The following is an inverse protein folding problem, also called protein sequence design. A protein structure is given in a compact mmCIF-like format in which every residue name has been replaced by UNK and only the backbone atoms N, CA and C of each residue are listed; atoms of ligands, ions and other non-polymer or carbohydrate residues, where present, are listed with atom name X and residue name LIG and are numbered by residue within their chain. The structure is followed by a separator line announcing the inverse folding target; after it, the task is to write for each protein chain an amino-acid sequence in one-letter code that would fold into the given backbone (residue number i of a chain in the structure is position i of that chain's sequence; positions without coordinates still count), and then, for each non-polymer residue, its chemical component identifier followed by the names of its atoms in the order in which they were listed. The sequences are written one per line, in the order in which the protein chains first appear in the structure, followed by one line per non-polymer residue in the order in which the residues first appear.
data_IF_527548833414
#
_entry.id   IF_527548833414
#
_cell.length_a   1.000
_cell.length_b   1.000
_cell.length_c   1.000
_cell.angle_alpha   90.00
_cell.angle_beta   90.00
_cell.angle_gamma   90.00
#
_symmetry.space_group_name_H-M   'P 1'
#
loop_
_entity.id
_entity.type
_entity.pdbx_description
1 polymer ?
#
# COMPACT_ATOMS: atom_id res chain seq x y z
N UNK A 1 18.11 17.32 8.86
CA UNK A 1 19.78 16.50 8.64
C UNK A 1 19.35 15.62 7.21
N UNK A 2 19.24 14.24 7.40
CA UNK A 2 19.12 13.30 6.93
C UNK A 2 18.80 13.68 5.49
N UNK A 3 17.82 13.41 5.19
CA UNK A 3 16.91 14.20 3.83
C UNK A 3 17.87 14.81 3.26
N UNK A 4 18.32 16.09 3.48
CA UNK A 4 19.06 17.28 2.72
C UNK A 4 20.72 16.40 2.68
N UNK A 5 20.83 15.48 3.29
CA UNK A 5 22.37 15.43 3.22
C UNK A 5 22.22 14.15 2.27
N UNK A 6 21.40 13.60 2.12
CA UNK A 6 21.15 12.31 0.82
C UNK A 6 20.69 13.10 -0.33
N UNK A 7 20.13 14.21 -0.67
CA UNK A 7 19.89 15.08 -1.60
C UNK A 7 20.80 16.27 -2.13
N UNK A 8 21.59 16.28 -1.11
CA UNK A 8 22.90 17.07 -1.91
C UNK A 8 24.05 15.67 -2.28
N UNK A 9 23.91 14.91 -1.76
CA UNK A 9 24.36 13.50 -2.85
C UNK A 9 23.89 13.04 -4.02
N UNK A 10 22.61 13.89 -3.98
CA UNK A 10 21.90 13.42 -5.39
C UNK A 10 21.29 12.12 -5.44
N UNK A 11 21.20 11.69 -4.14
CA UNK A 11 20.13 10.94 -3.47
C UNK A 11 18.73 10.85 -3.29
N UNK A 12 17.74 10.60 -4.03
CA UNK A 12 16.26 10.24 -3.20
C UNK A 12 15.77 9.57 -1.81
N UNK A 13 15.24 10.05 -1.15
CA UNK A 13 14.56 9.33 -0.02
C UNK A 13 13.12 9.09 -0.12
N UNK A 14 12.83 7.66 -0.16
CA UNK A 14 11.58 7.25 -0.30
C UNK A 14 11.22 6.72 1.15
N UNK A 15 10.12 7.57 1.63
CA UNK A 15 9.64 7.15 2.56
C UNK A 15 8.41 6.04 2.98
N UNK A 16 8.34 5.19 3.68
CA UNK A 16 7.64 4.02 4.12
C UNK A 16 6.69 4.68 4.96
N UNK A 17 5.50 4.44 4.17
CA UNK A 17 4.26 5.54 5.05
C UNK A 17 2.68 4.20 4.73
N UNK A 18 2.40 4.29 6.05
CA UNK A 18 1.27 3.12 6.54
C UNK A 18 -0.01 4.00 6.28
N UNK A 19 -0.79 4.30 5.51
CA UNK A 19 -2.53 4.81 5.56
C UNK A 19 -3.10 3.53 5.81
N UNK A 20 -2.71 1.79 6.01
CA UNK A 20 -3.41 1.09 5.67
C UNK A 20 -4.47 0.99 7.28
N UNK A 21 -3.71 0.89 8.13
CA UNK A 21 -3.52 0.79 9.48
C UNK A 21 -3.20 1.70 10.56
N UNK A 22 -3.56 1.39 11.95
CA UNK A 22 -2.91 2.15 12.91
C UNK A 22 -2.80 1.84 14.38
N UNK A 23 -1.68 1.69 15.03
CA UNK A 23 -2.10 0.71 16.47
C UNK A 23 -3.58 1.17 17.52
N UNK A 24 -3.39 0.16 18.59
CA UNK A 24 -4.49 0.32 18.79
C UNK A 24 -4.57 1.51 20.19
N UNK A 25 -3.11 1.76 20.42
CA UNK A 25 -2.38 2.27 21.94
C UNK A 25 -3.29 3.59 22.49
N UNK A 26 -3.78 3.61 23.70
CA UNK A 26 -4.96 4.73 24.17
C UNK A 26 -4.18 6.56 24.01
N UNK A 27 -2.83 6.29 23.82
CA UNK A 27 -2.36 7.97 23.61
C UNK A 27 -2.02 8.01 22.45
N UNK A 28 -2.71 7.57 21.35
CA UNK A 28 -2.82 7.79 19.49
C UNK A 28 -3.57 8.17 19.15
N UNK A 29 -4.33 7.59 17.67
CA UNK A 29 -5.50 7.72 16.78
C UNK A 29 -6.59 7.07 17.33
N UNK A 30 -6.98 6.20 18.00
CA UNK A 30 -7.69 5.31 18.80
C UNK A 30 -8.53 5.82 19.63
N UNK A 31 -9.81 5.75 19.36
CA UNK A 31 -11.30 6.44 19.87
C UNK A 31 -10.21 8.15 20.25
N UNK A 32 -10.01 8.85 19.38
CA UNK A 32 -9.28 9.78 19.94
C UNK A 32 -9.77 10.95 20.52
N UNK A 33 -11.14 11.22 20.06
CA UNK A 33 -11.97 12.44 20.63
C UNK A 33 -13.30 11.40 21.94
N UNK A 34 -13.08 10.22 21.76
CA UNK A 34 -13.93 9.19 22.52
C UNK A 34 -14.56 8.48 21.79
N UNK A 35 -14.74 9.02 20.51
CA UNK A 35 -15.75 8.67 19.21
C UNK A 35 -14.24 7.57 18.61
N UNK A 36 -14.98 6.43 17.37
CA UNK A 36 -14.50 6.20 15.99
C UNK A 36 -14.29 7.20 15.34
N UNK A 37 -13.39 8.39 15.89
CA UNK A 37 -13.03 9.19 14.53
C UNK A 37 -12.05 8.56 13.35
N UNK A 38 -11.51 8.34 13.61
CA UNK A 38 -10.50 7.26 12.38
C UNK A 38 -10.89 6.02 11.91
N UNK A 39 -11.43 5.49 12.63
CA UNK A 39 -11.79 3.86 12.91
C UNK A 39 -12.95 3.63 12.46
N UNK A 40 -13.44 2.60 11.40
CA UNK A 40 -15.21 2.29 11.69
C UNK A 40 -15.34 1.52 13.03
N UNK A 41 -16.60 1.69 13.52
CA UNK A 41 -16.93 1.00 15.26
C UNK A 41 -17.47 -0.37 14.72
N UNK A 42 -17.59 -0.81 13.92
CA UNK A 42 -17.83 -1.98 13.45
C UNK A 42 -16.21 -2.66 13.41
N UNK A 43 -16.13 -3.85 14.01
CA UNK A 43 -14.60 -4.44 14.12
C UNK A 43 -14.33 -5.39 12.96
N UNK A 44 -15.66 -5.82 12.04
CA UNK A 44 -15.72 -6.15 11.28
C UNK A 44 -15.00 -5.03 9.52
N UNK A 45 -15.19 -4.32 9.77
CA UNK A 45 -14.66 -2.99 8.82
C UNK A 45 -13.53 -2.13 9.62
N UNK A 46 -13.34 -1.92 11.03
CA UNK A 46 -12.38 -0.77 11.76
C UNK A 46 -11.02 -1.92 12.64
N UNK A 47 -11.00 -3.30 12.57
CA UNK A 47 -9.84 -3.52 12.90
C UNK A 47 -9.07 -4.96 12.06
N UNK A 48 -7.82 -5.31 11.94
CA UNK A 48 -7.18 -6.04 11.59
C UNK A 48 -6.86 -7.19 12.18
N UNK A 49 -7.57 -8.50 12.72
CA UNK A 49 -7.51 -9.26 14.04
C UNK A 49 -6.22 -9.97 13.74
N UNK A 50 -5.34 -10.24 12.78
CA UNK A 50 -3.83 -10.76 12.76
C UNK A 50 -2.75 -9.86 13.31
N UNK A 51 -3.00 -8.67 13.44
CA UNK A 51 -1.93 -7.58 13.07
C UNK A 51 -2.28 -6.38 14.35
N UNK A 52 -3.43 -6.99 15.06
CA UNK A 52 -3.96 -6.36 16.36
C UNK A 52 -3.80 -4.53 16.27
N UNK A 53 -3.96 -4.21 14.99
CA UNK A 53 -4.13 -2.56 14.51
C UNK A 53 -5.84 -2.19 13.76
N UNK A 54 -5.71 -1.09 13.84
CA UNK A 54 -7.20 -0.65 13.42
C UNK A 54 -7.22 0.07 12.10
N UNK A 55 -7.94 -0.01 11.61
CA UNK A 55 -8.30 0.33 9.68
C UNK A 55 -9.10 1.43 9.87
N UNK A 56 -7.73 2.48 8.94
CA UNK A 56 -8.88 3.62 8.66
C UNK A 56 -9.89 3.86 7.66
N UNK A 57 -10.96 4.73 8.34
CA UNK A 57 -11.96 4.50 7.48
C UNK A 57 -12.28 5.61 6.56
N UNK A 58 -12.11 5.26 5.44
CA UNK A 58 -11.48 5.80 4.01
C UNK A 58 -12.97 6.63 3.00
N UNK A 59 -14.27 6.22 3.85
CA UNK A 59 -15.49 6.70 3.81
C UNK A 59 -15.75 8.39 4.50
N UNK A 60 -14.76 8.93 5.41
CA UNK A 60 -14.81 10.17 5.96
C UNK A 60 -13.82 10.88 4.94
N UNK A 61 -14.02 12.12 4.52
CA UNK A 61 -13.47 13.07 4.13
C UNK A 61 -12.11 13.47 4.92
N UNK A 62 -13.03 13.63 6.56
CA UNK A 62 -11.85 14.46 7.08
C UNK A 62 -10.76 13.20 7.33
N UNK A 63 -10.91 11.72 7.33
CA UNK A 63 -9.78 10.89 7.25
C UNK A 63 -8.83 10.76 6.32
N UNK A 64 -10.00 10.61 5.09
CA UNK A 64 -9.10 10.81 3.72
C UNK A 64 -7.84 11.94 3.59
N UNK A 65 -8.42 13.52 3.98
CA UNK A 65 -8.23 14.97 4.25
C UNK A 65 -7.04 14.52 5.10
N UNK A 66 -6.49 14.39 6.03
CA UNK A 66 -5.85 13.68 6.94
C UNK A 66 -4.67 12.85 6.85
N UNK A 67 -5.19 12.09 6.23
CA UNK A 67 -3.75 11.11 5.20
C UNK A 67 -3.24 11.41 4.16
N UNK A 68 -3.71 12.24 2.95
CA UNK A 68 -3.32 12.89 2.10
C UNK A 68 -2.33 14.52 2.63
N UNK A 69 -2.76 14.96 3.58
CA UNK A 69 -2.15 16.04 4.27
C UNK A 69 -0.76 15.74 4.95
N UNK A 70 -1.19 14.34 5.50
CA UNK A 70 0.19 13.65 6.12
C UNK A 70 1.05 13.36 4.84
N UNK A 71 0.78 13.11 3.94
CA UNK A 71 1.46 12.80 2.97
C UNK A 71 2.50 13.99 2.25
N UNK A 72 1.26 15.29 2.35
CA UNK A 72 1.89 16.49 1.73
C UNK A 72 3.01 17.15 2.69
N UNK A 73 3.09 16.84 3.86
CA UNK A 73 3.73 17.61 4.79
C UNK A 73 5.18 16.68 4.69
N UNK A 74 5.18 15.08 4.59
CA UNK A 74 6.41 14.53 4.38
C UNK A 74 7.58 15.34 3.20
N UNK A 75 6.49 15.90 1.97
CA UNK A 75 7.13 16.38 0.64
C UNK A 75 7.36 17.27 1.22
N UNK A 76 6.79 18.61 1.78
CA UNK A 76 6.73 19.67 1.52
C UNK A 76 7.78 20.17 2.75
N UNK A 77 7.53 19.68 4.26
CA UNK A 77 8.45 20.33 4.94
C UNK A 77 9.72 19.32 5.27
N UNK A 78 9.56 17.87 4.80
CA UNK A 78 11.33 17.25 5.15
C UNK A 78 11.41 16.56 3.67
N UNK A 79 10.75 16.97 2.99
CA UNK A 79 11.86 17.24 1.16
C UNK A 79 11.89 15.84 0.69
N UNK A 80 11.26 14.62 1.26
CA UNK A 80 11.27 12.92 0.94
C UNK A 80 10.69 13.49 -0.55
N UNK A 81 11.12 12.30 -1.59
CA UNK A 81 11.61 12.22 -2.67
C UNK A 81 10.04 11.18 -3.09
N UNK A 82 9.56 10.91 -2.40
CA UNK A 82 8.30 9.95 -1.99
C UNK A 82 8.15 9.09 -1.33
N UNK A 83 6.89 7.78 -1.60
CA UNK A 83 6.37 7.15 -0.85
C UNK A 83 6.74 5.92 -1.24
N UNK A 84 6.89 4.76 -0.55
CA UNK A 84 6.51 3.20 -0.50
C UNK A 84 5.16 3.05 0.28
N UNK A 85 4.31 2.66 -0.43
CA UNK A 85 2.65 2.98 0.61
C UNK A 85 2.56 1.59 0.68
N UNK A 86 2.42 1.22 2.07
CA UNK A 86 2.54 -0.15 2.68
C UNK A 86 1.10 -0.51 2.89
N UNK A 87 1.01 -2.11 2.96
CA UNK A 87 -0.30 -3.32 2.66
C UNK A 87 -1.15 -2.32 2.14
N UNK A 88 -1.04 -2.14 0.72
CA UNK A 88 -2.18 -1.68 -0.23
C UNK A 88 -3.00 -2.98 -0.31
N UNK A 89 -2.66 -3.90 -0.40
CA UNK A 89 -3.50 -5.35 -0.21
C UNK A 89 -4.65 -4.75 0.28
N UNK A 90 -4.11 -4.81 1.74
CA UNK A 90 -5.64 -4.56 2.91
C UNK A 90 -6.55 -4.04 2.82
N UNK A 91 -5.92 -2.34 2.21
CA UNK A 91 -7.07 -1.57 2.28
C UNK A 91 -7.97 -1.57 1.00
N UNK A 92 -7.54 -2.29 -0.18
CA UNK A 92 -8.42 -2.61 -1.61
C UNK A 92 -9.33 -3.87 -1.34
N UNK A 93 -8.92 -4.63 0.32
CA UNK A 93 -10.60 -5.90 0.50
C UNK A 93 -10.52 -5.83 0.95
N UNK A 94 -11.70 -5.75 1.25
CA UNK A 94 -12.79 -6.07 2.45
C UNK A 94 -12.45 -7.30 3.36
N UNK A 95 -11.97 -8.19 2.45
CA UNK A 95 -12.20 -9.61 3.17
C UNK A 95 -10.45 -9.93 3.21
N UNK A 96 -9.72 -9.17 3.72
CA UNK A 96 -8.01 -9.08 3.41
C UNK A 96 -8.16 -9.49 5.25
N UNK A 97 -7.46 -11.12 4.97
CA UNK A 97 -6.70 -11.55 6.37
C UNK A 97 -8.37 -12.15 7.06
N UNK A 98 -9.63 -12.46 6.70
CA UNK A 98 -11.08 -12.72 6.85
C UNK A 98 -11.20 -13.87 6.72
N UNK A 99 -12.06 -14.21 7.35
CA UNK A 99 -12.84 -15.53 6.61
C UNK A 99 -14.08 -15.24 6.66
N UNK A 100 -15.13 -16.13 5.84
CA UNK A 100 -16.17 -16.02 5.37
C UNK A 100 -16.92 -15.70 6.68
N UNK A 101 -18.07 -14.43 6.88
CA UNK A 101 -19.03 -14.27 7.51
C UNK A 101 -18.59 -13.54 8.71
N UNK A 102 -17.00 -12.32 9.05
CA UNK A 102 -15.84 -11.76 9.22
C UNK A 102 -15.56 -10.87 8.82
N UNK A 103 -16.63 -10.08 7.52
CA UNK A 103 -16.66 -8.81 7.06
C UNK A 103 -17.72 -8.51 6.36
N UNK A 104 -17.74 -7.22 5.89
CA UNK A 104 -19.31 -6.49 5.11
C UNK A 104 -18.95 -6.22 4.12
N UNK A 105 -19.95 -6.57 2.85
CA UNK A 105 -19.31 -6.81 2.01
C UNK A 105 -19.63 -5.32 1.30
N UNK A 106 -19.14 -4.56 0.17
CA UNK A 106 -19.36 -3.48 -0.07
C UNK A 106 -21.05 -3.03 -0.73
N UNK A 107 -21.03 -1.78 -1.45
CA UNK A 107 -22.71 -1.28 -1.38
C UNK A 107 -23.00 -2.64 -2.94
N UNK A 108 -22.45 -3.20 -3.35
CA UNK A 108 -22.91 -4.09 -4.55
C UNK A 108 -22.68 -5.43 -4.64
N UNK A 109 -22.13 -6.02 -3.08
CA UNK A 109 -22.36 -7.07 -2.38
C UNK A 109 -20.65 -7.86 -2.79
N UNK A 110 -19.79 -6.97 -3.34
CA UNK A 110 -18.92 -7.34 -3.75
C UNK A 110 -17.50 -7.28 -2.33
N UNK A 111 -15.81 -7.51 -3.13
CA UNK A 111 -15.39 -7.72 -1.80
C UNK A 111 -13.97 -6.30 -1.93
N UNK A 112 -13.98 -5.72 -2.82
CA UNK A 112 -13.71 -4.78 -2.89
C UNK A 112 -13.93 -3.10 -2.19
N UNK A 113 -12.89 -2.89 -1.30
CA UNK A 113 -13.19 -1.87 -0.52
C UNK A 113 -13.11 -0.51 -1.03
N UNK A 114 -14.33 0.00 -1.78
CA UNK A 114 -14.39 1.00 -2.98
C UNK A 114 -13.90 2.52 -2.72
N UNK A 115 -14.31 2.90 -0.95
CA UNK A 115 -14.03 3.81 -0.41
C UNK A 115 -12.15 4.61 -0.13
N UNK A 116 -11.52 3.14 -0.18
CA UNK A 116 -9.97 2.99 -0.32
C UNK A 116 -9.90 3.00 -1.88
N UNK A 117 -10.03 2.46 -2.51
CA UNK A 117 -10.00 2.80 -3.54
C UNK A 117 -9.89 4.21 -4.43
N UNK A 118 -11.02 4.75 -4.37
CA UNK A 118 -11.02 6.52 -3.79
C UNK A 118 -10.23 7.14 -3.60
N UNK A 119 -9.49 7.01 -2.10
CA UNK A 119 -9.02 7.73 -1.48
C UNK A 119 -7.38 7.32 -2.15
N UNK A 120 -7.15 6.36 -2.54
CA UNK A 120 -6.11 5.86 -3.55
C UNK A 120 -5.66 6.97 -4.59
N UNK A 121 -6.66 6.88 -5.06
CA UNK A 121 -7.06 7.61 -6.26
C UNK A 121 -6.69 9.26 -5.88
N UNK A 122 -7.40 9.87 -4.62
CA UNK A 122 -7.20 11.17 -4.85
C UNK A 122 -5.96 11.65 -3.72
N UNK A 123 -5.10 10.60 -2.81
CA UNK A 123 -3.92 10.89 -2.93
C UNK A 123 -3.19 10.84 -3.47
N UNK A 124 -2.60 9.84 -4.51
CA UNK A 124 -1.74 10.12 -6.25
C UNK A 124 -2.18 11.37 -6.99
N UNK A 125 -3.20 11.27 -6.85
CA UNK A 125 -3.84 13.01 -7.79
C UNK A 125 -3.27 13.64 -7.36
N UNK A 126 -3.67 14.04 -5.89
CA UNK A 126 -2.89 15.19 -5.04
C UNK A 126 -1.12 15.35 -4.93
N UNK A 127 -0.63 14.50 -4.61
CA UNK A 127 0.75 14.12 -4.27
C UNK A 127 1.19 14.76 -6.01
N UNK A 128 1.04 14.06 -6.88
CA UNK A 128 1.51 13.84 -8.51
C UNK A 128 1.15 15.74 -9.00
N UNK A 129 -0.17 16.17 -8.52
CA UNK A 129 -0.20 17.44 -8.95
C UNK A 129 0.53 18.19 -8.23
N UNK A 130 0.68 18.48 -6.62
CA UNK A 130 1.62 19.35 -6.07
C UNK A 130 3.04 18.96 -6.23
N UNK A 131 3.25 17.96 -6.20
CA UNK A 131 5.38 17.26 -5.97
C UNK A 131 4.68 16.62 -7.61
N UNK A 132 5.17 16.94 -8.80
CA UNK A 132 4.97 16.51 -10.20
C UNK A 132 6.49 15.32 -10.07
N UNK A 133 7.27 15.52 -9.60
CA UNK A 133 8.75 14.94 -9.57
C UNK A 133 8.54 13.77 -8.17
N UNK A 134 7.35 13.56 -7.34
CA UNK A 134 7.26 12.69 -6.01
C UNK A 134 6.87 11.38 -6.96
N UNK A 135 7.56 10.33 -6.42
CA UNK A 135 7.46 8.98 -6.82
C UNK A 135 6.42 8.14 -5.75
N UNK A 136 5.35 7.55 -6.07
CA UNK A 136 4.21 6.44 -5.48
C UNK A 136 4.30 5.24 -5.47
N UNK A 137 4.80 4.35 -4.72
CA UNK A 137 5.37 2.93 -4.91
C UNK A 137 4.03 1.81 -4.29
N UNK A 138 3.06 1.04 -4.38
CA UNK A 138 2.74 0.40 -3.85
C UNK A 138 3.38 -0.91 -3.53
N UNK A 139 3.14 -1.72 -1.91
CA UNK A 139 3.26 -2.65 -1.79
C UNK A 139 1.83 -3.78 -1.72
N UNK A 140 1.81 -4.26 -2.64
CA UNK A 140 0.51 -4.43 -3.31
C UNK A 140 0.49 -6.16 -4.32
N UNK A 141 0.65 -7.03 -3.11
CA UNK A 141 0.39 -8.53 -3.36
C UNK A 141 -0.11 -9.39 -3.98
N UNK A 142 -1.77 -8.55 -4.26
CA UNK A 142 -2.58 -9.44 -5.29
C UNK A 142 -3.06 -9.16 -6.46
N UNK A 143 -3.84 -8.93 -7.36
CA UNK A 143 -4.24 -9.47 -8.53
C UNK A 143 -5.37 -8.40 -9.29
N UNK A 144 -4.72 -6.92 -8.18
CA UNK A 144 -5.68 -6.32 -8.44
C UNK A 144 -5.49 -5.60 -9.52
N UNK A 145 -6.42 -5.11 -10.59
CA UNK A 145 -5.86 -4.42 -11.59
C UNK A 145 -5.51 -3.03 -12.12
N UNK A 146 -4.36 -2.66 -12.58
CA UNK A 146 -4.40 -0.96 -12.88
C UNK A 146 -3.91 -0.78 -11.57
N UNK A 147 -3.09 -0.49 -11.26
CA UNK A 147 -1.97 -0.27 -9.53
C UNK A 147 -1.35 0.70 -10.01
N UNK A 148 -1.01 0.77 -11.37
CA UNK A 148 0.29 1.60 -12.05
C UNK A 148 -0.40 2.38 -12.90
N UNK A 149 -1.51 2.18 -13.68
CA UNK A 149 -2.32 2.96 -14.59
C UNK A 149 -3.03 3.84 -13.86
N UNK A 150 -3.17 5.28 -14.68
CA UNK A 150 -3.52 6.70 -14.32
C UNK A 150 -4.71 6.71 -14.10
N UNK A 151 -5.69 7.34 -13.32
CA UNK A 151 -6.75 7.53 -12.39
C UNK A 151 -7.96 7.56 -13.77
N UNK A 152 -7.36 8.80 -14.76
CA UNK A 152 -8.21 8.63 -15.64
C UNK A 152 -8.71 7.80 -17.16
N UNK A 153 -8.23 6.44 -16.43
CA UNK A 153 -8.20 5.34 -17.44
C UNK A 153 -8.55 4.08 -16.23
N UNK A 154 -9.52 4.58 -15.07
CA UNK A 154 -9.76 3.31 -14.49
C UNK A 154 -8.72 2.72 -13.23
N UNK A 155 -7.31 3.27 -13.23
CA UNK A 155 -6.12 2.97 -11.92
C UNK A 155 -6.05 3.58 -11.01
N UNK A 156 -5.26 2.78 -10.34
CA UNK A 156 -5.03 3.93 -8.76
C UNK A 156 -3.89 5.02 -9.17
N UNK A 157 -3.22 5.01 -9.95
CA UNK A 157 -2.62 6.35 -10.50
C UNK A 157 -0.74 6.00 -9.43
N UNK A 158 -0.49 4.98 -9.21
CA UNK A 158 0.67 4.58 -8.48
C UNK A 158 1.66 4.69 -9.42
N UNK A 159 3.28 5.04 -9.25
CA UNK A 159 4.19 5.18 -10.66
C UNK A 159 4.61 3.95 -10.24
N UNK A 160 5.04 2.59 -9.34
CA UNK A 160 5.53 1.60 -9.17
C UNK A 160 4.59 0.84 -8.11
N UNK A 161 5.14 -0.70 -8.99
CA UNK A 161 4.18 -1.51 -8.03
C UNK A 161 4.93 -2.53 -7.57
N UNK A 162 5.02 -3.26 -5.76
CA UNK A 162 6.40 -4.06 -5.93
C UNK A 162 5.94 -5.61 -6.34
N UNK A 163 6.95 -5.80 -6.91
CA UNK A 163 6.63 -6.98 -7.48
C UNK A 163 7.04 -8.48 -6.35
N UNK A 164 5.62 -8.62 -5.61
CA UNK A 164 5.82 -9.42 -4.30
C UNK A 164 6.13 -11.28 -4.94
N UNK A 165 5.17 -11.28 -6.36
CA UNK A 165 5.35 -13.16 -6.58
C UNK A 165 6.46 -12.71 -7.20
N UNK A 166 7.47 -12.07 -7.71
CA UNK A 166 8.67 -12.61 -8.18
C UNK A 166 9.61 -12.49 -6.86
N UNK A 167 9.62 -11.86 -5.77
CA UNK A 167 10.02 -12.07 -4.56
C UNK A 167 10.23 -12.86 -3.83
N UNK A 168 8.74 -13.95 -3.98
CA UNK A 168 8.63 -15.50 -3.29
C UNK A 168 9.35 -16.51 -4.14
N UNK A 169 9.22 -16.28 -5.34
CA UNK A 169 9.55 -16.84 -5.93
C UNK A 169 11.36 -17.37 -6.44
N UNK A 170 11.93 -16.26 -6.15
CA UNK A 170 13.30 -15.86 -6.23
C UNK A 170 13.96 -16.27 -4.96
N UNK A 171 13.06 -15.87 -3.68
CA UNK A 171 13.48 -16.13 -2.43
C UNK A 171 13.85 -17.50 -2.22
N UNK A 172 12.30 -18.09 -2.89
CA UNK A 172 12.01 -20.05 -2.72
C UNK A 172 12.94 -20.85 -3.56
N UNK A 173 13.92 -20.09 -4.37
CA UNK A 173 14.56 -20.37 -5.29
C UNK A 173 15.90 -20.96 -4.67
N UNK A 174 16.43 -19.47 -4.16
CA UNK A 174 17.48 -19.80 -3.55
C UNK A 174 17.81 -20.48 -2.22
N UNK A 175 16.25 -20.93 -1.28
CA UNK A 175 16.69 -21.81 -0.62
C UNK A 175 16.83 -23.11 -0.32
N UNK A 176 16.66 -23.57 -1.95
CA UNK A 176 17.11 -25.03 -2.31
C UNK A 176 18.24 -25.16 -2.74
N UNK A 177 18.92 -25.98 -1.86
CA UNK A 177 20.10 -26.61 -2.32
C UNK A 177 21.00 -26.91 -3.67
N UNK A 178 21.72 -26.17 -3.90
CA UNK A 178 22.11 -26.11 -5.77
C UNK A 178 22.50 -27.16 -6.48
N UNK A 179 22.50 -28.26 -5.70
CA UNK A 179 21.88 -29.31 -6.32
C UNK A 179 20.94 -29.89 -7.05
N UNK A 180 20.00 -29.21 -6.48
CA UNK A 180 18.51 -29.21 -6.57
C UNK A 180 18.19 -28.10 -7.66
N UNK A 181 18.24 -26.78 -7.92
CA UNK A 181 17.99 -25.73 -8.42
C UNK A 181 17.24 -25.73 -9.88
N UNK A 182 17.73 -26.80 -10.72
CA UNK A 182 16.89 -27.33 -11.87
C UNK A 182 15.90 -27.82 -11.93
N UNK A 183 15.15 -28.37 -11.07
CA UNK A 183 13.83 -29.23 -10.73
C UNK A 183 13.19 -27.24 -10.37
N UNK A 184 13.51 -26.30 -10.11
CA UNK A 184 12.35 -25.14 -9.61
C UNK A 184 13.06 -24.00 -10.27
N UNK A 185 13.62 -23.76 -11.43
CA UNK A 185 14.49 -22.89 -12.37
C UNK A 185 12.91 -22.31 -13.01
N UNK A 186 11.72 -22.67 -13.17
CA UNK A 186 10.27 -21.46 -13.32
C UNK A 186 10.47 -20.69 -12.07
N UNK A 187 10.91 -20.82 -11.13
CA UNK A 187 11.00 -19.63 -10.29
C UNK A 187 11.18 -18.25 -10.60
N UNK A 188 12.73 -18.79 -11.44
CA UNK A 188 13.10 -17.18 -12.03
C UNK A 188 12.70 -16.84 -13.10
N UNK A 189 12.02 -17.96 -14.15
CA UNK A 189 11.35 -17.49 -15.59
C UNK A 189 9.99 -16.68 -14.98
N UNK A 190 8.96 -17.52 -14.24
CA UNK A 190 7.76 -16.99 -14.23
C UNK A 190 7.44 -15.88 -14.08
N UNK A 191 7.71 -14.95 -13.38
CA UNK A 191 8.03 -13.55 -13.65
C UNK A 191 8.00 -12.73 -14.99
N UNK A 192 8.49 -13.38 -16.27
CA UNK A 192 8.66 -12.65 -17.27
C UNK A 192 7.18 -12.90 -18.06
N UNK A 193 6.40 -13.56 -17.68
CA UNK A 193 4.80 -14.20 -18.18
C UNK A 193 4.22 -12.90 -17.94
N UNK A 194 3.74 -12.21 -16.50
CA UNK A 194 3.24 -10.64 -16.67
C UNK A 194 3.68 -9.37 -16.05
N UNK A 195 5.29 -9.15 -16.27
CA UNK A 195 6.19 -8.68 -16.10
C UNK A 195 5.74 -6.96 -16.61
N UNK A 196 4.68 -6.94 -17.45
CA UNK A 196 4.36 -5.57 -18.35
C UNK A 196 3.26 -5.72 -18.04
N UNK A 197 2.47 -6.24 -17.15
CA UNK A 197 1.11 -5.54 -16.44
C UNK A 197 1.15 -4.62 -16.02
N UNK A 198 2.11 -4.20 -14.90
CA UNK A 198 2.07 -3.48 -14.40
C UNK A 198 4.10 -2.74 -13.95
N UNK A 199 3.79 -1.47 -13.95
CA UNK A 199 5.46 -0.78 -13.55
C UNK A 199 6.26 -1.60 -12.18
N UNK A 200 6.75 -2.35 -13.00
CA UNK A 200 6.84 -3.49 -11.33
C UNK A 200 8.57 -2.95 -11.14
N UNK A 201 8.43 -2.97 -9.40
CA UNK A 201 9.80 -2.86 -8.77
C UNK A 201 10.35 -4.17 -8.59
N UNK A 202 11.65 -4.79 -8.60
CA UNK A 202 11.70 -5.80 -8.14
C UNK A 202 12.54 -6.00 -6.71
N UNK A 203 11.68 -5.85 -5.10
CA UNK A 203 12.36 -5.61 -4.42
C UNK A 203 12.77 -6.90 -3.84
N UNK A 204 13.62 -7.17 -2.73
CA UNK A 204 14.05 -7.75 -2.10
C UNK A 204 13.28 -7.33 -0.59
N UNK A 205 12.43 -7.96 -0.02
CA UNK A 205 12.42 -7.95 1.70
C UNK A 205 11.85 -9.15 2.32
N UNK A 206 12.11 -9.04 3.64
CA UNK A 206 11.89 -9.67 4.46
C UNK A 206 10.26 -10.40 5.03
N UNK A 207 9.74 -9.63 3.99
CA UNK A 207 8.49 -9.74 4.00
C UNK A 207 6.71 -10.73 3.81
#
# INVERSE_FOLDING_TARGET
VLVESCEKAGIGVILDWVPAHFPSDDFALACFDGTCLFEHEDPKQGRHAEWDTLIFNYGRSEVRSFLIESAICWLERFGVSGFRVDAVASMLYLDYGRKEGEWIPNKHGGKENLEAVEFIRQFNEAIHQEFPNAISIAEESTAFPQITQPPHVGGLGFDFKWNMGWMHDVLSYFQVSPAHRSSVHNNLTFGATYQFSENFVQAFSHD
#
